data_IF_209448520002
#
_entry.id   IF_209448520002
#
_cell.length_a   1.000
_cell.length_b   1.000
_cell.length_c   1.000
_cell.angle_alpha   90.00
_cell.angle_beta   90.00
_cell.angle_gamma   90.00
#
_symmetry.space_group_name_H-M   'P 1'
#
loop_
_entity.id
_entity.type
_entity.pdbx_description
1 polymer ?
#
# COMPACT_ATOMS: atom_id res chain seq x y z
N UNK A 1 -19.23 6.49 15.53
CA UNK A 1 -20.21 5.90 13.91
C UNK A 1 -18.86 5.50 13.11
N UNK A 2 -19.20 4.13 12.74
CA UNK A 2 -18.26 3.85 11.84
C UNK A 2 -18.29 4.29 10.28
N UNK A 3 -17.32 4.59 10.01
CA UNK A 3 -17.76 5.74 8.47
C UNK A 3 -17.66 4.14 7.51
N UNK A 4 -18.68 4.21 6.57
CA UNK A 4 -18.90 3.19 5.57
C UNK A 4 -17.88 2.61 5.33
N UNK A 5 -18.06 1.27 5.13
CA UNK A 5 -17.07 0.53 4.58
C UNK A 5 -16.28 0.70 3.64
N UNK A 6 -14.97 1.16 3.20
CA UNK A 6 -14.01 1.35 2.14
C UNK A 6 -14.49 0.48 0.82
N UNK A 7 -14.48 0.50 -0.25
CA UNK A 7 -14.38 -0.62 -1.31
C UNK A 7 -13.00 -0.63 -1.43
N UNK A 8 -12.42 -2.21 -1.60
CA UNK A 8 -11.22 -2.32 -2.10
C UNK A 8 -10.52 -1.19 -2.88
N UNK A 9 -11.25 -0.75 -3.53
CA UNK A 9 -10.69 0.09 -4.73
C UNK A 9 -10.22 1.25 -4.15
N UNK A 10 -10.91 1.92 -3.41
CA UNK A 10 -10.67 3.01 -2.29
C UNK A 10 -9.84 3.07 -1.44
N UNK A 11 -10.06 1.79 -0.44
CA UNK A 11 -8.76 1.29 -0.08
C UNK A 11 -7.28 1.19 -0.26
N UNK A 12 -7.15 0.83 -1.45
CA UNK A 12 -5.59 0.82 -2.48
C UNK A 12 -5.41 2.20 -3.04
N UNK A 13 -6.36 3.05 -2.96
CA UNK A 13 -6.22 4.54 -3.47
C UNK A 13 -5.40 5.19 -2.05
N UNK A 14 -6.37 4.91 -1.07
CA UNK A 14 -6.26 5.33 0.03
C UNK A 14 -4.64 5.32 0.89
N UNK A 15 -4.28 3.84 0.68
CA UNK A 15 -2.46 2.97 0.80
C UNK A 15 -2.02 3.92 -0.32
N UNK A 16 -2.00 3.79 -1.57
CA UNK A 16 -1.18 5.19 -2.47
C UNK A 16 -1.00 6.06 -2.39
N UNK A 17 -2.11 6.92 -1.54
CA UNK A 17 -1.78 8.10 -1.61
C UNK A 17 -1.37 8.48 -0.17
N UNK A 18 -1.24 7.62 0.89
CA UNK A 18 -0.07 7.81 1.44
C UNK A 18 1.50 7.66 1.16
N UNK A 19 1.28 6.49 0.80
CA UNK A 19 2.41 6.10 0.48
C UNK A 19 3.48 6.77 -0.53
N UNK A 20 2.71 8.03 -1.25
CA UNK A 20 3.15 9.52 -1.95
C UNK A 20 3.48 10.23 -0.96
N UNK A 21 2.71 10.42 0.34
CA UNK A 21 2.94 11.66 0.83
C UNK A 21 4.19 11.19 1.93
N UNK A 22 4.56 9.85 2.25
CA UNK A 22 5.53 9.46 3.25
C UNK A 22 6.24 8.70 2.72
N UNK A 23 7.72 8.27 2.38
CA UNK A 23 8.37 7.65 1.63
C UNK A 23 9.14 6.48 2.36
N UNK A 24 8.45 6.38 3.66
CA UNK A 24 8.85 5.24 4.32
C UNK A 24 7.98 4.47 4.32
N UNK A 25 6.46 5.09 4.26
CA UNK A 25 5.67 4.03 4.32
C UNK A 25 5.57 3.46 2.89
N UNK A 26 5.69 4.00 2.25
CA UNK A 26 5.78 3.63 0.52
C UNK A 26 7.24 2.62 0.33
N UNK A 27 8.12 2.80 1.59
CA UNK A 27 9.16 1.55 1.36
C UNK A 27 8.63 0.42 2.23
N UNK A 28 8.23 0.67 3.47
CA UNK A 28 7.76 -0.82 4.03
C UNK A 28 6.35 -1.69 3.34
N UNK A 29 5.37 -0.37 2.50
CA UNK A 29 4.57 -1.20 1.94
C UNK A 29 4.65 -2.41 0.61
N UNK A 30 6.50 -1.35 0.23
CA UNK A 30 6.99 -2.20 -1.10
C UNK A 30 7.73 -3.24 -0.19
N UNK A 31 7.82 -3.65 0.54
CA UNK A 31 8.68 -4.61 1.20
C UNK A 31 7.88 -5.86 1.96
N UNK A 32 6.51 -5.16 2.38
CA UNK A 32 5.58 -6.25 2.05
C UNK A 32 5.24 -6.73 1.29
N UNK A 33 4.62 -6.13 0.03
CA UNK A 33 4.03 -6.56 -1.40
C UNK A 33 5.13 -7.51 -1.93
N UNK A 34 6.53 -7.30 -1.50
CA UNK A 34 7.62 -8.15 -2.30
C UNK A 34 7.92 -9.89 -1.41
N UNK A 35 7.07 -9.50 -0.72
CA UNK A 35 7.17 -11.09 -0.27
C UNK A 35 6.03 -11.98 -0.91
N UNK A 36 6.64 -13.65 -1.07
CA UNK A 36 5.44 -14.71 -1.26
C UNK A 36 4.08 -14.53 -0.93
N UNK A 37 3.47 -14.74 -1.88
CA UNK A 37 1.84 -14.36 -0.89
C UNK A 37 1.64 -15.08 0.17
N UNK A 38 1.86 -16.23 -0.01
CA UNK A 38 1.96 -17.00 1.57
C UNK A 38 2.75 -17.06 2.87
N UNK A 39 3.77 -16.12 2.47
CA UNK A 39 4.40 -15.72 3.56
C UNK A 39 4.06 -14.54 4.04
N UNK A 40 3.43 -13.52 2.75
CA UNK A 40 3.21 -12.19 3.26
C UNK A 40 1.48 -12.28 4.05
N UNK A 41 0.52 -13.71 4.10
CA UNK A 41 -0.36 -13.74 4.34
C UNK A 41 0.19 -14.19 6.05
N UNK A 42 0.82 -15.25 6.22
CA UNK A 42 1.37 -15.88 7.19
C UNK A 42 1.82 -14.72 8.19
N UNK A 43 2.50 -13.92 7.43
CA UNK A 43 3.53 -12.90 8.68
C UNK A 43 2.31 -11.78 9.11
N UNK A 44 1.57 -11.65 8.27
CA UNK A 44 0.41 -10.40 8.32
C UNK A 44 -0.95 -11.41 9.37
N UNK A 45 -0.81 -12.31 9.59
CA UNK A 45 -1.66 -12.82 10.46
C UNK A 45 -1.16 -13.24 11.65
N UNK A 46 0.45 -13.16 11.76
CA UNK A 46 1.35 -13.06 13.10
C UNK A 46 0.64 -11.59 13.60
N UNK A 47 0.88 -10.67 12.60
CA UNK A 47 0.18 -9.53 13.66
C UNK A 47 -0.61 -8.83 13.99
N UNK A 48 -1.97 -9.90 13.34
CA UNK A 48 -3.21 -9.67 13.53
C UNK A 48 -3.34 -10.06 14.84
N UNK A 49 -2.71 -11.30 15.21
CA UNK A 49 -2.91 -12.23 16.65
C UNK A 49 -2.33 -11.27 17.77
N UNK A 50 -1.28 -10.23 17.59
CA UNK A 50 -0.58 -9.91 18.29
C UNK A 50 -1.66 -9.06 18.35
N UNK A 51 -1.84 -7.84 17.59
CA UNK A 51 -2.58 -6.65 17.63
C UNK A 51 -4.49 -6.76 18.12
N UNK A 52 -4.39 -8.15 18.35
CA UNK A 52 -5.82 -8.68 18.75
C UNK A 52 -5.88 -8.83 20.31
N UNK A 53 -4.91 -9.28 21.01
CA UNK A 53 -4.63 -9.45 22.27
C UNK A 53 -4.25 -7.76 22.81
N UNK A 54 -3.48 -6.76 22.09
CA UNK A 54 -2.99 -5.12 22.57
C UNK A 54 -3.86 -4.26 22.10
N UNK A 55 -4.64 -4.28 21.49
CA UNK A 55 -5.04 -3.20 20.85
C UNK A 55 -6.14 -3.22 20.29
N UNK A 56 -7.13 -2.21 20.34
CA UNK A 56 -8.26 -2.01 20.14
C UNK A 56 -8.56 -1.48 18.61
N UNK A 57 -7.07 -1.63 17.47
CA UNK A 57 -6.95 -0.85 16.03
C UNK A 57 -7.49 -1.73 15.11
N UNK A 58 -9.25 -1.61 15.19
CA UNK A 58 -9.76 -2.22 13.92
C UNK A 58 -9.52 -1.90 12.55
N UNK A 59 -9.09 -0.55 12.48
CA UNK A 59 -8.93 -0.05 11.33
C UNK A 59 -7.92 -0.76 11.11
N UNK A 60 -6.89 -0.90 11.79
CA UNK A 60 -5.27 -1.42 11.60
C UNK A 60 -5.54 -3.19 10.87
N UNK A 61 -6.77 -3.99 11.73
CA UNK A 61 -7.11 -5.21 11.35
C UNK A 61 -7.78 -5.38 9.78
N UNK A 62 -7.90 -4.32 9.62
CA UNK A 62 -8.95 -4.12 8.30
C UNK A 62 -7.81 -3.82 6.99
N UNK A 63 -7.16 -3.17 7.62
CA UNK A 63 -5.73 -2.87 6.57
C UNK A 63 -4.89 -4.34 6.42
N UNK A 64 -4.66 -4.75 7.16
CA UNK A 64 -3.79 -6.19 7.37
C UNK A 64 -4.86 -7.63 6.23
N UNK A 65 -6.16 -7.59 6.84
CA UNK A 65 -7.04 -8.06 5.71
C UNK A 65 -7.01 -7.98 4.55
N UNK A 66 -6.69 -6.51 4.14
CA UNK A 66 -6.69 -6.08 2.81
C UNK A 66 -5.38 -6.38 1.97
N UNK A 67 -4.05 -6.31 2.89
CA UNK A 67 -2.97 -6.65 2.30
C UNK A 67 -2.68 -8.16 2.07
N UNK A 68 -3.29 -9.23 2.96
CA UNK A 68 -3.00 -10.45 2.81
C UNK A 68 -4.09 -10.99 1.40
N UNK A 69 -5.05 -10.07 0.61
CA UNK A 69 -5.24 -10.58 -0.58
C UNK A 69 -4.64 -10.16 -1.63
N UNK A 70 -4.33 -11.12 -2.46
CA UNK A 70 -3.02 -11.59 -3.52
C UNK A 70 -3.29 -10.16 -4.55
N UNK A 71 -4.86 -9.78 -4.85
CA UNK A 71 -5.60 -9.37 -5.67
C UNK A 71 -5.64 -7.76 -5.28
N UNK A 72 -5.13 -7.62 -3.95
CA UNK A 72 -5.27 -6.35 -3.24
C UNK A 72 -3.69 -5.86 -3.96
N UNK A 73 -2.64 -6.81 -3.44
CA UNK A 73 -1.45 -6.71 -3.05
C UNK A 73 -0.56 -6.68 -4.94
N UNK A 74 -1.60 -6.90 -5.33
CA UNK A 74 -1.35 -7.04 -7.31
C UNK A 74 -1.32 -5.01 -7.55
N UNK A 75 -2.69 -5.00 -7.36
CA UNK A 75 -3.13 -3.65 -7.72
C UNK A 75 -2.11 -2.94 -6.61
N UNK A 76 -1.80 -2.40 -5.35
CA UNK A 76 -0.94 -1.71 -4.71
C UNK A 76 0.46 -2.28 -5.76
N UNK A 77 0.85 -2.96 -5.64
CA UNK A 77 2.12 -3.12 -6.38
C UNK A 77 2.44 -2.48 -7.55
N UNK A 78 1.12 -2.60 -8.99
CA UNK A 78 1.39 -2.08 -10.21
C UNK A 78 1.09 -0.10 -9.89
N UNK A 79 -0.37 -0.04 -8.71
CA UNK A 79 0.25 1.28 -8.78
C UNK A 79 1.00 2.02 -7.79
N UNK A 80 1.86 1.53 -7.14
CA UNK A 80 3.09 2.03 -6.17
C UNK A 80 3.93 2.05 -7.41
N UNK A 81 4.44 1.70 -8.07
CA UNK A 81 5.29 1.21 -9.50
C UNK A 81 4.74 2.62 -10.11
N UNK A 82 3.86 2.50 -10.82
CA UNK A 82 3.31 4.04 -12.09
C UNK A 82 3.43 4.91 -10.90
N UNK A 83 3.47 5.38 -9.90
CA UNK A 83 3.83 6.42 -8.83
C UNK A 83 5.01 6.76 -8.89
N UNK A 84 5.81 6.15 -9.08
CA UNK A 84 7.51 5.90 -9.09
C UNK A 84 8.27 6.53 -10.83
N UNK A 85 7.07 6.11 -11.53
CA UNK A 85 7.77 6.54 -12.76
C UNK A 85 6.85 8.25 -12.73
N UNK A 86 7.97 9.26 -12.86
CA UNK A 86 7.14 10.83 -13.14
C UNK A 86 7.25 10.69 -14.55
N UNK A 87 6.22 11.57 -15.36
CA UNK A 87 6.34 11.27 -16.78
C UNK A 87 7.24 12.12 -17.29
N UNK A 88 8.28 11.30 -17.73
CA UNK A 88 9.37 11.35 -18.22
C UNK A 88 9.18 12.25 -19.84
N UNK A 89 9.00 13.68 -19.73
CA UNK A 89 8.49 14.90 -20.60
C UNK A 89 8.27 16.14 -20.25
N UNK A 90 9.77 16.69 -20.23
CA UNK A 90 9.68 18.21 -19.79
C UNK A 90 10.56 18.50 -21.26
N UNK A 91 10.07 19.60 -22.37
CA UNK A 91 10.34 19.95 -22.94
C UNK A 91 12.00 20.81 -23.34
N UNK A 92 13.25 19.70 -23.66
CA UNK A 92 14.60 20.17 -23.87
C UNK A 92 14.62 21.34 -24.81
N UNK A 93 14.59 22.65 -24.00
CA UNK A 93 14.85 23.88 -25.09
C UNK A 93 16.51 23.91 -25.30
N UNK A 94 16.91 23.90 -26.19
CA UNK A 94 18.08 24.27 -26.25
C UNK A 94 18.78 25.41 -26.78
N UNK A 95 19.86 25.52 -26.11
CA UNK A 95 20.30 27.22 -25.65
C UNK A 95 20.62 27.90 -27.49
N UNK A 96 20.25 29.10 -26.92
CA UNK A 96 20.37 30.13 -28.06
C UNK A 96 22.29 30.01 -28.19
N UNK A 97 22.34 30.00 -29.41
CA UNK A 97 23.91 30.34 -30.53
C UNK A 97 23.98 31.60 -30.34
#
# INVERSE_FOLDING_TARGET
MRGPALTPDEYVDAMVEVAERDASIGRVLREILSLDGAVRSSALDLVAAHLRVHSAAGDVLDCIDMLKRDAIAQRLTERLAAARTPASGGPTTPPPV
#
